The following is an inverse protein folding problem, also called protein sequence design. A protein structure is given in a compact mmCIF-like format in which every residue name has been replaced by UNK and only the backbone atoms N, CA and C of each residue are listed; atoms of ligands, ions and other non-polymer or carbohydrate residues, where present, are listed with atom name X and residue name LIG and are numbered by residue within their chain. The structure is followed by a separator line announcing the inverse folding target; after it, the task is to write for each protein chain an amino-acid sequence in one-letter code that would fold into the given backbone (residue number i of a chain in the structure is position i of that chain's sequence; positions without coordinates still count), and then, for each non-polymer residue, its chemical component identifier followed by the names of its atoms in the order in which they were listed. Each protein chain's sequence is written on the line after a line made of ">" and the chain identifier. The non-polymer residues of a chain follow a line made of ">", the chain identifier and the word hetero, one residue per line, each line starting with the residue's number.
data_IF_740378048985
#
_entry.id   IF_740378048985
#
_cell.length_a   1.000
_cell.length_b   1.000
_cell.length_c   1.000
_cell.angle_alpha   90.00
_cell.angle_beta   90.00
_cell.angle_gamma   90.00
#
_symmetry.space_group_name_H-M   'P 1'
#
loop_
_entity.id
_entity.type
_entity.pdbx_description
1 polymer ?
#
# COMPACT_ATOMS: atom_id res chain seq x y z
N UNK A 1 8.17 9.02 0.43
CA UNK A 1 6.73 8.24 0.12
C UNK A 1 6.43 7.63 1.18
N UNK A 2 4.93 7.91 1.78
CA UNK A 2 4.68 7.03 2.41
C UNK A 2 4.04 5.30 2.07
N UNK A 3 4.88 4.51 2.92
CA UNK A 3 4.35 3.07 1.85
C UNK A 3 2.94 2.87 2.13
N UNK A 4 2.47 3.77 2.82
CA UNK A 4 1.00 3.01 3.24
C UNK A 4 -0.26 4.39 2.80
N UNK A 5 -1.23 4.57 2.09
CA UNK A 5 -2.24 5.24 2.19
C UNK A 5 -2.28 6.48 3.46
N UNK A 6 -2.22 7.42 4.00
CA UNK A 6 -2.78 7.59 4.87
C UNK A 6 -4.14 7.72 5.09
N UNK A 7 -5.26 8.08 4.06
CA UNK A 7 -6.58 8.09 4.66
C UNK A 7 -7.36 6.84 5.16
N UNK A 8 -6.36 5.87 5.17
CA UNK A 8 -7.52 4.32 5.39
C UNK A 8 -6.80 4.42 6.98
N UNK A 9 -5.26 4.76 7.36
CA UNK A 9 -5.07 4.39 8.88
C UNK A 9 -5.66 5.39 9.43
N UNK A 10 -5.81 4.56 10.81
CA UNK A 10 -6.75 5.02 11.69
C UNK A 10 -5.69 5.13 12.93
N UNK A 11 -4.36 4.36 12.90
CA UNK A 11 -3.51 4.52 13.84
C UNK A 11 -2.52 3.83 13.43
N UNK A 12 -1.05 3.98 14.24
CA UNK A 12 0.62 4.00 13.58
C UNK A 12 1.03 3.91 15.12
N UNK A 13 1.39 2.45 15.40
CA UNK A 13 2.16 2.25 17.00
C UNK A 13 3.48 1.58 16.28
N UNK A 14 4.59 2.14 16.88
CA UNK A 14 5.80 2.21 16.72
C UNK A 14 6.65 1.92 17.89
N UNK A 15 6.90 0.53 17.61
CA UNK A 15 7.60 -0.49 18.93
C UNK A 15 9.69 -0.12 18.36
N UNK A 16 10.58 0.31 18.89
CA UNK A 16 11.86 0.65 18.98
C UNK A 16 12.19 -0.17 19.68
N UNK A 17 12.05 -1.12 20.73
CA UNK A 17 12.33 -1.72 21.47
C UNK A 17 10.86 -2.52 22.54
N UNK A 18 11.32 -3.58 22.95
CA UNK A 18 10.48 -3.92 24.66
C UNK A 18 9.29 -3.78 23.74
N UNK A 19 8.92 -5.05 22.53
CA UNK A 19 7.44 -5.17 22.03
C UNK A 19 6.92 -5.71 23.20
N UNK A 20 5.50 -5.96 22.98
CA UNK A 20 4.13 -7.38 23.54
C UNK A 20 4.58 -8.27 23.12
N UNK A 21 4.43 -9.28 23.84
CA UNK A 21 4.72 -10.75 23.30
C UNK A 21 3.59 -11.33 22.25
N UNK A 22 2.73 -10.49 21.43
CA UNK A 22 2.45 -10.98 20.33
C UNK A 22 3.30 -11.17 19.06
N UNK A 23 4.20 -10.16 19.32
CA UNK A 23 4.76 -9.62 17.92
C UNK A 23 6.40 -10.48 18.45
N UNK A 24 6.50 -11.78 18.71
CA UNK A 24 7.41 -12.88 18.35
C UNK A 24 8.65 -12.84 17.28
N UNK A 25 9.87 -12.90 17.24
CA UNK A 25 10.59 -13.31 16.55
C UNK A 25 11.05 -12.33 15.58
N UNK A 26 11.34 -11.17 15.78
CA UNK A 26 11.59 -9.63 15.17
C UNK A 26 12.59 -9.35 16.28
N UNK A 27 13.46 -9.04 15.71
CA UNK A 27 14.88 -8.20 16.84
C UNK A 27 14.97 -7.25 16.69
N UNK A 28 14.07 -6.73 15.60
CA UNK A 28 14.28 -4.81 15.09
C UNK A 28 12.98 -4.27 15.80
N UNK A 29 12.82 -3.02 15.22
CA UNK A 29 11.41 -1.57 15.44
C UNK A 29 10.28 -3.02 14.82
N UNK A 30 8.84 -2.67 15.31
CA UNK A 30 8.06 -3.58 15.12
C UNK A 30 7.23 -1.66 14.90
N UNK A 31 6.20 -1.65 13.49
CA UNK A 31 5.76 -0.22 12.92
C UNK A 31 4.28 -1.57 12.92
N UNK A 32 2.86 -1.35 13.76
CA UNK A 32 1.85 -1.81 13.51
C UNK A 32 0.85 -0.72 13.02
N UNK A 33 0.70 -0.63 11.98
CA UNK A 33 0.03 -0.18 10.70
C UNK A 33 -2.17 -0.86 11.23
N UNK A 34 -2.65 0.08 11.89
CA UNK A 34 -4.31 -0.50 11.73
C UNK A 34 -4.94 0.46 10.81
N UNK A 35 -5.63 -0.11 9.94
CA UNK A 35 -6.61 0.71 9.10
C UNK A 35 -8.22 0.96 10.04
N UNK A 36 -8.69 2.03 8.93
CA UNK A 36 -9.75 2.29 9.97
C UNK A 36 -10.85 1.75 9.29
N UNK A 37 -11.68 0.88 10.31
CA UNK A 37 -13.31 0.68 9.73
C UNK A 37 -14.16 1.58 9.11
N UNK A 38 -15.14 0.94 7.85
CA UNK A 38 -16.09 1.45 7.38
C UNK A 38 -17.17 2.17 7.89
N UNK A 39 -17.66 3.07 7.46
CA UNK A 39 -18.31 3.85 8.19
C UNK A 39 -20.05 2.82 8.23
N UNK A 40 -20.62 2.64 9.58
CA UNK A 40 -21.73 2.12 9.85
C UNK A 40 -23.00 2.34 9.25
N UNK A 41 -22.85 3.71 8.98
CA UNK A 41 -24.51 4.55 9.08
C UNK A 41 -24.97 4.89 7.62
N UNK A 42 -23.69 5.66 7.04
CA UNK A 42 -23.58 6.38 5.48
C UNK A 42 -22.33 6.03 4.69
N UNK A 43 -22.72 5.84 3.77
CA UNK A 43 -21.69 6.15 2.63
C UNK A 43 -20.93 7.15 2.35
N UNK A 44 -19.35 7.05 2.68
CA UNK A 44 -18.56 8.30 2.00
C UNK A 44 -17.96 8.23 1.36
N UNK A 45 -17.48 8.54 0.35
CA UNK A 45 -15.92 8.91 -0.92
C UNK A 45 -15.38 9.98 -0.74
N UNK A 46 -14.04 9.64 -0.68
CA UNK A 46 -13.34 11.15 -0.63
C UNK A 46 -12.33 10.59 -2.28
N UNK A 47 -12.06 11.62 -2.70
CA UNK A 47 -10.98 11.64 -4.11
C UNK A 47 -9.79 12.70 -4.03
N UNK A 48 -8.94 12.39 -3.88
CA UNK A 48 -7.81 13.54 -4.23
C UNK A 48 -6.41 13.44 -5.20
N UNK A 49 -6.46 14.31 -5.35
CA UNK A 49 -5.50 14.52 -6.82
C UNK A 49 -4.32 15.58 -6.44
N UNK A 50 -3.06 14.81 -6.45
CA UNK A 50 -2.22 15.08 -6.37
C UNK A 50 -0.93 15.59 -7.53
N UNK A 51 -0.21 16.19 -7.04
CA UNK A 51 1.27 16.48 -8.18
C UNK A 51 1.55 14.83 -8.90
N UNK A 52 2.33 14.35 -7.47
CA UNK A 52 2.34 13.19 -7.92
C UNK A 52 1.70 12.00 -7.61
N UNK A 53 0.25 12.01 -7.05
CA UNK A 53 -0.39 10.52 -6.91
C UNK A 53 -2.09 11.18 -6.99
N UNK A 54 -2.47 10.03 -7.12
CA UNK A 54 -3.91 10.12 -7.04
C UNK A 54 -4.33 8.74 -6.36
N UNK A 55 -5.56 9.33 -5.29
CA UNK A 55 -6.17 8.11 -4.32
C UNK A 55 -7.57 8.48 -4.12
N UNK A 56 -8.09 7.29 -3.94
CA UNK A 56 -10.17 7.42 -3.92
C UNK A 56 -10.13 6.11 -2.45
N UNK A 57 -10.84 6.72 -1.89
CA UNK A 57 -11.60 6.22 -1.27
C UNK A 57 -12.94 5.70 -1.04
N UNK A 58 -13.78 4.43 -0.89
CA UNK A 58 -15.16 4.59 -0.81
C UNK A 58 -15.08 3.58 0.39
N UNK A 59 -16.20 4.10 1.60
CA UNK A 59 -16.91 3.34 2.88
C UNK A 59 -18.17 3.76 2.92
N UNK A 60 -18.40 2.80 3.62
CA UNK A 60 -20.15 2.74 4.21
C UNK A 60 -20.79 1.21 4.66
N UNK A 61 -21.75 1.29 5.02
CA UNK A 61 -22.66 -0.16 5.41
C UNK A 61 -23.01 -0.58 3.96
N UNK A 62 -22.39 -2.18 4.52
CA UNK A 62 -23.51 -3.28 3.60
C UNK A 62 -24.47 -3.42 4.77
N UNK A 63 -24.38 -3.15 5.83
CA UNK A 63 -25.69 -3.53 6.57
C UNK A 63 -26.00 -2.22 7.33
N UNK A 64 -26.54 -1.74 7.68
CA UNK A 64 -26.48 -0.58 9.12
C UNK A 64 -26.23 -1.19 10.46
N UNK A 65 -25.66 -0.31 11.22
CA UNK A 65 -24.98 -0.84 12.10
C UNK A 65 -24.21 -2.35 12.51
N UNK A 66 -24.15 -3.19 11.28
CA UNK A 66 -23.49 -3.97 11.29
C UNK A 66 -22.25 -4.60 11.00
N UNK A 67 -22.61 -4.04 9.46
CA UNK A 67 -21.20 -4.85 8.52
C UNK A 67 -21.18 -3.69 7.66
N UNK A 68 -19.71 -3.06 8.31
CA UNK A 68 -19.67 -1.63 7.20
C UNK A 68 -17.85 -2.39 6.21
N UNK A 69 -17.71 -1.67 4.98
CA UNK A 69 -16.45 -1.71 4.37
C UNK A 69 -16.02 -0.60 3.76
N UNK A 70 -14.76 -0.89 3.67
CA UNK A 70 -13.76 0.63 3.14
C UNK A 70 -12.82 0.01 2.20
N UNK A 71 -13.07 0.85 0.79
CA UNK A 71 -12.13 -0.11 0.15
C UNK A 71 -11.17 1.22 -0.13
N UNK A 72 -10.01 1.33 -0.57
CA UNK A 72 -9.32 2.41 -1.07
C UNK A 72 -8.46 2.23 -2.15
N UNK A 73 -8.00 2.50 -3.86
CA UNK A 73 -7.24 2.93 -4.66
C UNK A 73 -5.94 3.97 -4.56
N UNK A 74 -4.83 3.28 -4.65
CA UNK A 74 -3.97 4.66 -4.89
C UNK A 74 -2.72 4.81 -5.73
N UNK A 75 -2.48 5.82 -6.86
CA UNK A 75 -1.65 5.68 -7.98
C UNK A 75 -1.01 6.72 -7.93
N UNK A 76 0.50 6.35 -8.02
CA UNK A 76 1.64 7.55 -8.88
C UNK A 76 1.49 7.73 -10.21
N UNK A 77 1.71 8.48 -10.44
CA UNK A 77 1.92 9.17 -12.43
C UNK A 77 3.02 9.76 -12.32
N UNK A 78 4.10 9.52 -11.43
CA UNK A 78 5.77 10.42 -11.42
C UNK A 78 6.32 9.59 -12.88
N UNK A 79 5.88 8.08 -13.22
CA UNK A 79 6.46 7.86 -14.51
C UNK A 79 5.95 8.79 -15.97
N UNK A 80 4.56 9.38 -15.62
CA UNK A 80 3.88 10.68 -16.61
C UNK A 80 4.81 11.44 -16.87
N UNK A 81 5.17 11.80 -15.35
CA UNK A 81 5.82 13.28 -15.30
C UNK A 81 6.87 13.44 -15.85
N UNK A 82 7.78 12.24 -15.76
CA UNK A 82 9.35 12.18 -15.70
C UNK A 82 9.75 12.04 -17.60
N UNK A 83 8.51 11.28 -18.28
CA UNK A 83 8.57 11.42 -19.63
C UNK A 83 8.71 12.59 -20.38
N UNK A 84 7.67 13.66 -20.35
CA UNK A 84 8.71 15.06 -20.52
C UNK A 84 9.67 15.47 -20.09
N UNK A 85 10.07 15.61 -19.08
CA UNK A 85 11.54 15.72 -18.65
C UNK A 85 12.89 15.27 -19.25
N UNK A 86 12.60 13.89 -19.32
CA UNK A 86 13.66 12.99 -20.17
C UNK A 86 13.52 13.91 -21.12
N UNK A 87 12.69 13.54 -22.14
CA UNK A 87 12.26 14.19 -23.22
C UNK A 87 13.12 15.65 -23.59
N UNK A 88 13.26 16.18 -22.83
CA UNK A 88 13.17 18.04 -23.13
C UNK A 88 14.84 18.09 -22.59
N UNK A 89 15.45 16.86 -21.78
CA UNK A 89 17.29 17.14 -21.11
C UNK A 89 17.84 15.81 -22.26
N UNK A 90 17.15 14.92 -23.02
CA UNK A 90 17.33 14.25 -24.24
C UNK A 90 17.66 14.82 -25.39
N UNK A 91 17.20 16.35 -25.37
CA UNK A 91 17.01 16.95 -26.76
C UNK A 91 18.30 17.81 -27.16
N UNK A 92 19.20 17.10 -28.30
CA UNK A 92 20.70 17.51 -28.96
C UNK A 92 21.42 16.78 -27.74
N UNK A 93 21.59 15.68 -27.34
CA UNK A 93 22.24 15.01 -26.60
C UNK A 93 22.49 13.40 -27.62
N UNK A 94 23.36 12.76 -27.77
CA UNK A 94 23.45 12.00 -28.23
C UNK A 94 23.27 10.58 -27.43
N UNK A 95 23.38 10.78 -26.47
CA UNK A 95 23.30 10.05 -25.10
C UNK A 95 21.51 10.13 -24.58
N UNK A 96 20.72 9.14 -24.34
CA UNK A 96 19.37 9.38 -24.11
C UNK A 96 19.22 8.69 -22.86
N UNK A 97 18.19 9.64 -21.82
CA UNK A 97 18.31 8.41 -20.83
C UNK A 97 16.55 8.94 -20.43
N UNK A 98 16.14 7.69 -20.01
CA UNK A 98 15.03 7.30 -19.74
C UNK A 98 14.39 6.98 -18.20
N UNK A 99 14.10 7.64 -17.35
CA UNK A 99 13.87 7.14 -15.97
C UNK A 99 12.06 7.15 -15.63
N UNK A 100 11.84 6.18 -15.34
CA UNK A 100 10.20 5.69 -14.86
C UNK A 100 10.00 5.64 -13.50
N UNK A 101 9.37 5.67 -12.74
CA UNK A 101 8.78 5.36 -11.15
C UNK A 101 7.58 5.43 -11.23
N UNK A 102 6.71 3.97 -10.83
CA UNK A 102 5.25 4.00 -10.72
C UNK A 102 4.87 3.38 -9.50
N UNK A 103 3.75 3.97 -8.60
CA UNK A 103 3.38 2.69 -7.09
C UNK A 103 1.68 2.39 -7.84
N UNK A 104 1.50 1.65 -7.36
CA UNK A 104 -0.22 1.58 -6.85
C UNK A 104 -0.34 0.65 -5.47
N UNK A 105 -1.21 1.34 -4.71
CA UNK A 105 -1.84 0.22 -3.85
C UNK A 105 -3.17 0.22 -3.90
N UNK A 106 -3.76 -0.91 -3.20
CA UNK A 106 -4.98 -1.32 -3.02
C UNK A 106 -5.55 -1.53 -1.74
N UNK A 107 -6.18 -1.38 -1.02
CA UNK A 107 -6.95 -1.80 0.22
C UNK A 107 -8.07 -1.85 0.29
N UNK A 108 -8.77 -3.11 0.81
CA UNK A 108 -10.12 -3.76 1.02
C UNK A 108 -10.25 -3.73 2.77
N UNK A 109 -11.18 -3.43 3.70
CA UNK A 109 -11.59 -3.86 5.22
C UNK A 109 -12.82 -4.29 4.76
N UNK A 110 -13.34 -5.29 5.67
CA UNK A 110 -14.70 -5.68 6.03
C UNK A 110 -14.69 -5.69 7.60
N UNK A 111 -15.38 -4.91 8.43
CA UNK A 111 -15.82 -5.34 9.63
C UNK A 111 -17.63 -5.64 10.11
N UNK A 112 -17.60 -6.68 10.43
CA UNK A 112 -18.83 -7.25 11.10
C UNK A 112 -19.13 -7.16 12.10
N UNK A 113 -19.94 -6.18 13.31
CA UNK A 113 -20.31 -6.72 14.39
C UNK A 113 -21.13 -8.13 14.49
N UNK A 114 -20.81 -8.85 15.29
CA UNK A 114 -21.69 -9.83 15.69
C UNK A 114 -22.95 -9.77 16.64
N UNK A 115 -22.06 -8.83 17.75
CA UNK A 115 -22.57 -8.23 18.69
C UNK A 115 -22.04 -7.28 19.24
N UNK A 116 -22.80 -6.68 20.55
CA UNK A 116 -22.00 -5.07 21.00
C UNK A 116 -20.78 -5.44 21.39
N UNK A 117 -20.63 -7.16 21.74
CA UNK A 117 -19.38 -7.46 22.47
C UNK A 117 -18.00 -8.22 21.32
N UNK A 118 -18.61 -8.54 20.39
CA UNK A 118 -17.66 -9.52 19.55
C UNK A 118 -17.80 -8.73 18.22
N UNK A 119 -16.53 -8.51 17.60
CA UNK A 119 -16.36 -7.90 16.08
C UNK A 119 -15.51 -9.10 15.20
N UNK A 120 -15.63 -9.20 14.14
CA UNK A 120 -15.27 -9.51 12.74
C UNK A 120 -14.70 -8.76 12.01
N UNK A 121 -13.59 -8.88 11.16
CA UNK A 121 -12.93 -7.83 10.69
C UNK A 121 -11.99 -8.84 9.43
N UNK A 122 -11.73 -8.46 8.39
CA UNK A 122 -11.06 -9.07 7.71
C UNK A 122 -10.30 -7.56 6.88
N UNK A 123 -8.94 -7.71 6.28
CA UNK A 123 -8.35 -7.24 5.47
C UNK A 123 -7.34 -7.16 4.60
N UNK A 124 -7.31 -6.73 3.15
CA UNK A 124 -6.77 -7.09 2.44
C UNK A 124 -5.85 -5.92 1.67
N UNK A 125 -4.65 -6.31 1.27
CA UNK A 125 -3.91 -5.11 1.03
C UNK A 125 -2.83 -5.91 -0.36
N UNK A 126 -2.63 -4.86 -1.02
CA UNK A 126 -1.81 -4.95 -2.30
C UNK A 126 -0.64 -3.87 -2.77
N UNK A 127 0.08 -3.95 -2.56
CA UNK A 127 1.14 -2.66 -2.81
C UNK A 127 1.69 -3.24 -4.26
N UNK A 128 2.29 -2.25 -5.09
CA UNK A 128 3.72 -2.72 -6.41
C UNK A 128 3.90 -1.33 -6.72
N UNK A 129 5.32 -1.79 -7.12
CA UNK A 129 5.96 -1.00 -7.34
C UNK A 129 7.05 -1.36 -8.54
N UNK A 130 7.31 -0.21 -9.42
CA UNK A 130 7.71 -0.77 -10.46
C UNK A 130 9.01 1.16 -10.59
N UNK A 131 10.42 0.48 -10.59
CA UNK A 131 11.60 1.65 -11.21
C UNK A 131 12.03 1.11 -12.41
N UNK A 132 12.42 2.18 -12.91
CA UNK A 132 12.75 1.78 -14.57
C UNK A 132 14.21 2.65 -15.10
N UNK A 133 14.84 2.24 -15.09
CA UNK A 133 16.47 3.55 -15.86
C UNK A 133 16.95 2.82 -17.32
N UNK A 134 16.50 3.30 -18.48
CA UNK A 134 17.03 2.67 -19.70
C UNK A 134 17.67 4.12 -20.05
N UNK A 135 19.27 3.68 -20.35
CA UNK A 135 20.26 4.32 -20.63
C UNK A 135 20.75 3.83 -22.21
N UNK A 136 20.67 4.91 -23.29
CA UNK A 136 21.34 4.54 -24.54
C UNK A 136 22.34 5.41 -24.90
N UNK A 137 23.76 5.20 -24.85
CA UNK A 137 24.70 5.46 -25.15
C UNK A 137 25.24 5.07 -27.05
N UNK A 138 25.66 6.53 -27.67
CA UNK A 138 25.93 6.60 -29.01
C UNK A 138 27.27 6.85 -29.19
N UNK A 139 28.42 5.86 -29.25
CA UNK A 139 29.21 6.33 -30.30
C UNK A 139 29.65 5.95 -31.23
N UNK A 140 30.27 6.92 -32.48
CA UNK A 140 30.41 6.72 -33.86
C UNK A 140 29.53 5.25 -34.90
N UNK A 141 29.41 4.18 -34.38
CA UNK A 141 28.63 2.91 -35.30
C UNK A 141 28.26 2.04 -34.00
N UNK A 142 28.65 2.55 -32.73
CA UNK A 142 27.96 1.24 -31.77
C UNK A 142 26.71 1.96 -31.04
N UNK A 143 25.90 1.36 -30.95
CA UNK A 143 24.76 1.88 -29.83
C UNK A 143 25.04 0.71 -28.84
N UNK A 144 24.79 1.14 -27.80
CA UNK A 144 24.77 0.64 -26.51
C UNK A 144 23.40 0.47 -25.64
N UNK A 145 22.62 -0.30 -25.14
CA UNK A 145 21.53 0.18 -24.78
C UNK A 145 21.33 -0.56 -23.22
N UNK A 146 21.13 -0.16 -22.46
CA UNK A 146 20.89 -0.63 -20.67
C UNK A 146 19.87 -0.64 -20.39
N UNK A 147 18.76 -1.57 -20.40
CA UNK A 147 17.45 -1.04 -19.59
C UNK A 147 17.37 -2.08 -18.31
N UNK A 148 17.68 -0.99 -16.78
CA UNK A 148 17.47 -1.74 -16.13
C UNK A 148 15.79 -1.94 -15.29
N UNK A 149 15.47 -2.73 -15.13
CA UNK A 149 13.96 -2.83 -14.46
C UNK A 149 13.52 -3.01 -12.77
N UNK A 150 13.47 -2.51 -12.04
CA UNK A 150 13.12 -3.08 -10.84
C UNK A 150 11.79 -3.07 -10.53
N UNK A 151 11.50 -4.80 -9.88
CA UNK A 151 9.82 -4.39 -9.53
C UNK A 151 9.74 -5.03 -7.99
N UNK A 152 8.61 -4.65 -7.68
CA UNK A 152 8.43 -5.61 -5.91
C UNK A 152 7.03 -5.31 -5.24
N UNK A 153 6.43 -6.11 -5.18
CA UNK A 153 5.25 -5.97 -4.53
C UNK A 153 4.75 -7.28 -3.41
N UNK A 154 3.75 -6.48 -2.48
CA UNK A 154 2.96 -7.00 -1.54
C UNK A 154 1.85 -7.37 -1.74
N UNK A 155 1.19 -8.20 -1.21
CA UNK A 155 0.17 -9.12 -1.27
C UNK A 155 -0.23 -9.72 0.49
N UNK A 156 -0.89 -9.19 1.10
CA UNK A 156 -1.13 -9.37 2.21
C UNK A 156 -3.04 -9.55 2.31
N UNK A 157 -3.39 -10.72 3.07
CA UNK A 157 -4.91 -11.15 3.88
C UNK A 157 -4.61 -11.32 5.29
N UNK A 158 -5.71 -10.47 5.85
CA UNK A 158 -5.42 -10.50 7.67
C UNK A 158 -7.03 -11.04 8.12
N UNK A 159 -7.88 -12.15 8.76
CA UNK A 159 -8.68 -12.46 9.43
C UNK A 159 -8.69 -12.03 10.68
N UNK A 160 -9.27 -11.18 11.41
CA UNK A 160 -8.96 -10.53 12.90
C UNK A 160 -10.39 -10.83 13.68
N UNK A 161 -10.88 -10.65 14.80
CA UNK A 161 -11.88 -11.04 15.79
C UNK A 161 -11.15 -10.40 17.15
N UNK A 162 -11.94 -9.49 17.14
CA UNK A 162 -11.92 -9.13 19.15
C UNK A 162 -13.27 -9.02 20.10
N UNK A 163 -13.32 -10.53 20.85
CA UNK A 163 -14.49 -10.61 21.54
C UNK A 163 -14.14 -10.03 22.74
N UNK A 164 -15.24 -9.39 23.40
CA UNK A 164 -15.33 -9.06 25.32
C UNK A 164 -16.07 -10.23 25.69
N UNK A 165 -15.25 -11.29 26.58
CA UNK A 165 -16.00 -12.58 26.83
C UNK A 165 -16.32 -12.14 28.28
N UNK A 166 -16.04 -11.03 28.99
CA UNK A 166 -16.29 -10.81 30.26
C UNK A 166 -16.21 -8.89 30.48
N UNK A 167 -16.53 -8.21 31.48
CA UNK A 167 -16.41 -6.91 31.58
C UNK A 167 -14.83 -6.62 32.01
N UNK A 168 -14.34 -7.13 32.53
CA UNK A 168 -12.43 -7.27 32.40
C UNK A 168 -11.58 -8.18 31.97
N UNK A 169 -12.60 -8.86 31.23
CA UNK A 169 -11.50 -9.85 30.20
C UNK A 169 -11.82 -9.67 28.44
N UNK A 170 -10.93 -9.70 27.90
CA UNK A 170 -11.05 -9.50 26.27
C UNK A 170 -10.09 -9.91 25.40
N UNK A 171 -10.28 -10.94 24.49
CA UNK A 171 -9.56 -11.38 23.26
C UNK A 171 -9.04 -10.90 22.55
N UNK A 172 -8.22 -10.77 21.39
CA UNK A 172 -8.03 -9.91 20.68
C UNK A 172 -7.41 -11.47 19.75
N UNK A 173 -7.84 -11.83 18.57
CA UNK A 173 -7.50 -12.89 17.61
C UNK A 173 -6.75 -12.80 16.03
N UNK A 174 -6.01 -12.79 15.51
CA UNK A 174 -5.77 -12.48 14.44
C UNK A 174 -4.61 -13.41 13.29
N UNK A 175 -4.89 -14.16 12.64
CA UNK A 175 -4.18 -14.59 11.40
C UNK A 175 -4.30 -13.61 10.08
N UNK A 176 -2.47 -13.56 9.57
CA UNK A 176 -2.22 -12.73 8.34
C UNK A 176 -1.50 -14.11 7.20
N UNK A 177 -1.59 -13.90 6.50
CA UNK A 177 -0.88 -13.95 5.68
C UNK A 177 -0.20 -13.31 4.72
N UNK A 178 1.22 -13.13 4.22
CA UNK A 178 1.36 -12.35 3.43
C UNK A 178 2.40 -13.10 2.06
N UNK A 179 2.48 -12.58 0.76
CA UNK A 179 3.46 -12.83 -0.09
C UNK A 179 3.79 -11.62 -0.40
N UNK A 180 5.72 -11.52 -0.96
CA UNK A 180 5.97 -10.56 -1.67
C UNK A 180 6.97 -11.36 -2.47
N UNK A 181 7.05 -10.48 -3.38
CA UNK A 181 8.10 -10.61 -4.70
C UNK A 181 8.95 -9.43 -4.83
N UNK A 182 10.13 -9.96 -5.58
CA UNK A 182 10.97 -8.76 -6.51
C UNK A 182 11.67 -9.66 -7.49
N UNK A 183 11.71 -8.86 -8.45
CA UNK A 183 12.38 -8.82 -9.92
C UNK A 183 13.56 -7.86 -10.06
N UNK A 184 14.56 -8.28 -10.53
CA UNK A 184 15.33 -7.07 -11.49
C UNK A 184 15.41 -7.89 -12.32
N UNK A 185 15.44 -6.49 -13.46
CA UNK A 185 15.75 -7.37 -15.34
C UNK A 185 17.18 -6.42 -15.94
N UNK A 186 18.16 -7.07 -15.63
CA UNK A 186 18.65 -6.83 -16.66
C UNK A 186 18.85 -6.88 -17.99
N UNK A 187 18.83 -5.77 -19.22
CA UNK A 187 19.23 -6.35 -20.99
C UNK A 187 19.66 -5.34 -21.14
#
# INVERSE_FOLDING_TARGET
>A
FSAFNSDIIKNVDFYKSGFPARYSGRVSSITDVRTRDGNMEHVHGTASLGLLDGRIQVEGPIRKNRTSFNVSLRRSWIDLLLRPVCAIANKGEDDKYSLGYMFHDFNAKLTHHISNRSTLWTSFYSGYDSYSVNDESRWEEYVNETDNRMTWGNLSGTIGGDFMLSPTMSMATMLTATYSHSRQKYS
#
